data_IF_398949376381
#
_entry.id   IF_398949376381
#
_cell.length_a   1.000
_cell.length_b   1.000
_cell.length_c   1.000
_cell.angle_alpha   90.00
_cell.angle_beta   90.00
_cell.angle_gamma   90.00
#
_symmetry.space_group_name_H-M   'P 1'
#
loop_
_entity.id
_entity.type
_entity.pdbx_description
1 polymer ?
#
# COMPACT_ATOMS: atom_id res chain seq x y z
N UNK A 1 6.70 -2.26 -11.03
CA UNK A 1 8.20 -2.92 -10.97
C UNK A 1 8.00 -3.52 -9.26
N UNK A 2 7.33 -3.87 -8.79
CA UNK A 2 7.73 -4.59 -7.21
C UNK A 2 8.08 -5.90 -7.51
N UNK A 3 7.73 -6.60 -8.23
CA UNK A 3 8.05 -8.04 -8.37
C UNK A 3 9.55 -8.02 -9.07
N UNK A 4 9.89 -7.21 -9.64
CA UNK A 4 11.30 -7.33 -10.23
C UNK A 4 11.95 -6.86 -9.27
N UNK A 5 11.84 -5.84 -8.35
CA UNK A 5 12.67 -5.66 -7.20
C UNK A 5 12.89 -6.85 -5.71
N UNK A 6 11.40 -7.52 -5.97
CA UNK A 6 11.98 -8.34 -4.73
C UNK A 6 12.57 -9.64 -5.09
N UNK A 7 12.68 -10.04 -6.75
CA UNK A 7 13.29 -10.83 -7.25
C UNK A 7 15.24 -10.33 -7.86
N UNK A 8 15.42 -8.96 -7.69
CA UNK A 8 16.63 -8.90 -7.14
C UNK A 8 16.87 -8.92 -5.56
N UNK A 9 16.25 -8.65 -4.72
CA UNK A 9 16.18 -8.75 -3.40
C UNK A 9 16.68 -10.66 -3.03
N UNK A 10 16.20 -11.19 -3.80
CA UNK A 10 15.91 -12.73 -3.34
C UNK A 10 17.08 -13.15 -4.09
N UNK A 11 17.34 -12.59 -5.43
CA UNK A 11 19.37 -13.31 -5.56
C UNK A 11 20.53 -12.77 -5.11
N UNK A 12 19.79 -11.54 -3.81
CA UNK A 12 21.38 -11.10 -3.08
C UNK A 12 22.13 -9.52 -3.77
N UNK A 13 21.08 -9.37 -4.76
CA UNK A 13 21.99 -8.24 -5.45
C UNK A 13 21.95 -6.77 -4.44
N UNK A 14 20.68 -7.15 -3.14
CA UNK A 14 21.12 -6.27 -1.91
C UNK A 14 19.86 -6.15 -1.42
N UNK A 15 19.77 -5.24 -0.55
CA UNK A 15 18.60 -4.53 0.35
C UNK A 15 17.52 -3.50 -0.34
N UNK A 16 16.08 -3.51 0.12
CA UNK A 16 15.16 -2.29 -0.38
C UNK A 16 14.12 -2.21 0.44
N UNK A 17 13.66 -1.41 0.26
CA UNK A 17 12.54 -0.44 1.24
C UNK A 17 11.42 -0.49 0.08
N UNK A 18 10.03 -1.44 1.00
CA UNK A 18 9.13 -1.47 -0.07
C UNK A 18 7.97 -1.14 0.92
N UNK A 19 6.57 -1.36 0.54
CA UNK A 19 5.30 -1.27 0.99
C UNK A 19 5.32 -2.75 2.58
N UNK A 20 5.20 -2.97 3.18
CA UNK A 20 4.86 -3.84 4.06
C UNK A 20 4.01 -4.94 3.49
N UNK A 21 2.48 -4.39 3.19
CA UNK A 21 1.73 -5.48 2.25
C UNK A 21 2.34 -6.14 1.26
N UNK A 22 3.26 -5.55 0.55
CA UNK A 22 3.60 -6.47 -0.74
C UNK A 22 4.63 -7.38 -0.80
N UNK A 23 5.45 -7.75 0.68
CA UNK A 23 6.47 -8.63 0.71
C UNK A 23 5.98 -9.50 2.03
N UNK A 24 4.65 -9.37 2.54
CA UNK A 24 3.64 -10.36 3.61
C UNK A 24 4.48 -12.04 2.87
N UNK A 25 3.68 -12.05 1.66
CA UNK A 25 4.08 -13.25 0.86
C UNK A 25 5.03 -14.02 0.88
N UNK A 26 6.34 -13.49 0.78
CA UNK A 26 8.01 -13.89 0.82
C UNK A 26 7.98 -13.78 2.45
N UNK A 27 7.91 -12.90 3.30
CA UNK A 27 7.80 -13.39 4.22
C UNK A 27 7.86 -14.63 5.05
N UNK A 28 5.68 -14.72 5.02
CA UNK A 28 5.38 -16.18 5.32
C UNK A 28 5.96 -17.45 4.92
N UNK A 29 6.44 -17.24 3.46
CA UNK A 29 7.44 -18.52 3.04
C UNK A 29 8.64 -18.58 2.98
N UNK A 30 9.27 -17.50 3.95
CA UNK A 30 11.00 -17.48 4.05
C UNK A 30 11.97 -17.11 3.28
N UNK A 31 11.28 -15.99 1.74
CA UNK A 31 12.40 -16.22 1.12
C UNK A 31 12.64 -14.88 1.34
N UNK A 32 11.87 -14.24 1.76
CA UNK A 32 12.74 -12.34 2.45
C UNK A 32 12.35 -12.55 4.09
N UNK A 33 13.05 -11.67 4.36
CA UNK A 33 13.33 -11.54 6.26
C UNK A 33 12.95 -9.00 5.75
N UNK A 34 11.76 -8.73 6.73
CA UNK A 34 11.28 -7.65 6.96
C UNK A 34 12.47 -7.19 7.84
N UNK A 35 12.97 -5.80 7.88
CA UNK A 35 13.60 -5.49 9.03
C UNK A 35 12.84 -3.89 9.41
N UNK A 36 12.47 -3.63 10.34
CA UNK A 36 11.88 -2.68 10.77
C UNK A 36 12.60 -1.57 10.47
N UNK A 37 12.19 -0.42 10.32
CA UNK A 37 13.08 0.77 9.76
C UNK A 37 13.20 1.64 11.10
N UNK A 38 14.06 2.32 11.84
CA UNK A 38 14.06 3.21 12.78
C UNK A 38 14.05 4.47 12.71
N UNK A 39 12.72 4.72 12.14
CA UNK A 39 12.22 6.03 11.56
C UNK A 39 10.27 5.64 11.96
N UNK A 40 10.07 7.40 12.45
CA UNK A 40 8.88 7.48 12.83
C UNK A 40 7.51 6.99 12.00
N UNK A 41 6.74 6.52 11.95
CA UNK A 41 6.13 6.05 11.23
C UNK A 41 5.94 6.77 9.46
N UNK A 42 6.75 5.70 8.78
CA UNK A 42 6.73 6.18 7.31
C UNK A 42 5.19 5.67 6.69
N UNK A 43 4.42 6.31 6.51
CA UNK A 43 3.51 6.37 5.75
C UNK A 43 2.76 6.69 3.94
N UNK A 44 2.26 5.46 3.76
CA UNK A 44 1.82 5.68 2.22
C UNK A 44 0.87 5.51 1.71
N UNK A 45 0.04 6.64 2.04
CA UNK A 45 -1.66 7.01 1.72
C UNK A 45 -1.96 6.36 -0.15
N UNK A 46 -2.89 5.65 0.00
CA UNK A 46 -3.32 5.68 -1.30
C UNK A 46 -4.89 7.05 -1.54
N UNK A 47 -5.45 6.88 -2.50
CA UNK A 47 -6.57 8.06 -2.79
C UNK A 47 -7.05 7.32 -4.00
N UNK A 48 -8.43 7.80 -3.90
CA UNK A 48 -9.66 7.55 -5.23
C UNK A 48 -9.37 8.33 -5.98
N UNK A 49 -9.31 8.59 -7.62
CA UNK A 49 -8.75 9.53 -8.26
C UNK A 49 -10.29 9.41 -9.03
N UNK A 50 -11.10 10.82 -9.42
CA UNK A 50 -11.88 10.49 -10.71
C UNK A 50 -12.35 11.83 -11.13
N UNK A 51 -12.92 12.06 -12.34
CA UNK A 51 -12.65 13.08 -13.22
C UNK A 51 -13.48 14.22 -12.47
N UNK A 52 -13.13 15.47 -12.33
CA UNK A 52 -14.41 15.96 -11.60
C UNK A 52 -15.64 16.71 -11.98
N UNK A 53 -15.96 16.95 -13.53
CA UNK A 53 -17.06 16.92 -13.75
C UNK A 53 -17.62 16.00 -14.46
N UNK A 54 -17.70 14.53 -14.27
CA UNK A 54 -18.14 13.34 -14.52
C UNK A 54 -19.39 13.32 -13.14
N UNK A 55 -20.23 13.14 -13.59
CA UNK A 55 -21.18 12.60 -12.71
C UNK A 55 -21.16 11.13 -11.98
N UNK A 56 -21.09 10.27 -11.01
CA UNK A 56 -20.64 9.11 -10.58
C UNK A 56 -22.37 8.36 -10.75
N UNK A 57 -21.95 7.80 -11.89
CA UNK A 57 -23.52 6.41 -12.00
C UNK A 57 -23.59 6.08 -10.94
N UNK A 58 -24.96 5.81 -10.09
CA UNK A 58 -25.01 4.79 -9.22
C UNK A 58 -24.66 3.68 -8.53
N UNK A 59 -24.02 2.83 -9.54
CA UNK A 59 -22.84 1.94 -9.75
C UNK A 59 -21.11 2.23 -9.48
N UNK A 60 -20.82 3.23 -9.93
CA UNK A 60 -19.35 3.87 -9.12
C UNK A 60 -19.29 4.37 -7.87
N UNK A 61 -20.54 5.33 -7.59
CA UNK A 61 -21.12 5.47 -6.12
C UNK A 61 -20.41 4.52 -5.43
N UNK A 62 -21.62 3.46 -5.38
CA UNK A 62 -21.63 2.18 -4.60
C UNK A 62 -20.05 1.42 -4.71
N UNK A 63 -19.74 1.23 -5.75
CA UNK A 63 -18.33 0.96 -5.68
C UNK A 63 -16.87 1.91 -5.02
N UNK A 64 -17.27 3.31 -4.75
CA UNK A 64 -16.62 4.12 -4.15
C UNK A 64 -16.76 4.11 -2.53
N UNK A 65 -17.72 3.33 -2.20
CA UNK A 65 -18.51 3.14 -1.02
C UNK A 65 -18.38 2.31 -0.22
N UNK A 66 -17.98 1.19 -1.50
CA UNK A 66 -17.44 -0.40 -0.86
C UNK A 66 -16.22 -0.12 -0.60
N UNK A 67 -15.01 0.42 -1.80
CA UNK A 67 -13.55 0.84 -1.38
C UNK A 67 -13.31 1.51 -0.53
N UNK A 68 -14.16 2.63 0.22
CA UNK A 68 -14.09 3.56 1.53
C UNK A 68 -14.29 2.10 2.99
N UNK A 69 -15.16 1.58 2.89
CA UNK A 69 -15.18 0.30 3.72
C UNK A 69 -14.17 -0.61 4.07
N UNK A 70 -13.51 -0.93 2.82
CA UNK A 70 -12.57 -1.33 2.87
C UNK A 70 -11.04 -1.37 3.94
N UNK A 71 -11.55 -0.21 3.35
CA UNK A 71 -10.01 0.31 4.02
C UNK A 71 -10.45 2.06 4.87
N UNK A 72 -10.11 1.31 5.97
CA UNK A 72 -10.56 2.01 7.84
C UNK A 72 -10.03 3.22 7.35
N UNK A 73 -11.21 4.77 7.90
CA UNK A 73 -10.91 5.60 7.33
C UNK A 73 -9.66 6.27 7.66
N UNK A 74 -9.19 7.26 6.74
CA UNK A 74 -7.80 7.48 7.28
C UNK A 74 -7.50 8.78 8.49
N UNK A 75 -7.05 8.39 9.35
CA UNK A 75 -6.75 8.97 10.87
C UNK A 75 -6.29 10.51 10.27
N UNK A 76 -7.45 11.05 10.43
CA UNK A 76 -7.51 12.73 10.96
C UNK A 76 -6.60 13.06 11.65
N UNK A 77 -5.46 13.04 12.36
CA UNK A 77 -4.85 13.13 13.52
C UNK A 77 -3.67 13.58 13.33
N UNK A 78 -2.80 14.92 12.48
CA UNK A 78 -1.45 15.44 12.84
C UNK A 78 -2.02 16.78 12.41
N UNK A 79 -2.76 17.62 13.45
CA UNK A 79 -2.61 19.08 13.39
C UNK A 79 -2.00 19.19 14.98
N UNK A 80 -0.72 18.83 14.94
CA UNK A 80 0.38 19.57 15.65
C UNK A 80 1.48 19.97 15.50
#
# INVERSE_FOLDING_TARGET
NIETIKQAVEIGAGISILPEPTVDKEVKIGSLVSVPLAIHKLRRPIGIIHRQRKMFTPTIAKFVELLKESHGEPEENDRE
#
